data_IF_773100263111
#
_entry.id   IF_773100263111
#
_cell.length_a   1.000
_cell.length_b   1.000
_cell.length_c   1.000
_cell.angle_alpha   90.00
_cell.angle_beta   90.00
_cell.angle_gamma   90.00
#
_symmetry.space_group_name_H-M   'P 1'
#
loop_
_entity.id
_entity.type
_entity.pdbx_description
1 polymer ?
#
# COMPACT_ATOMS: atom_id res chain seq x y z
N UNK A 1 39.64 19.89 -21.74
CA UNK A 1 38.93 18.47 -21.51
C UNK A 1 38.96 17.44 -21.16
N UNK A 2 38.79 17.15 -20.17
CA UNK A 2 39.09 15.86 -19.05
C UNK A 2 37.98 16.43 -17.91
N UNK A 3 37.18 15.49 -17.66
CA UNK A 3 36.01 15.67 -16.77
C UNK A 3 36.46 13.88 -15.87
N UNK A 4 36.33 14.17 -14.71
CA UNK A 4 35.75 13.13 -13.51
C UNK A 4 36.72 12.66 -12.30
N UNK A 5 36.88 12.53 -11.16
CA UNK A 5 35.54 12.70 -10.53
C UNK A 5 35.74 12.92 -9.17
N UNK A 6 34.95 13.06 -8.34
CA UNK A 6 34.69 13.88 -6.66
C UNK A 6 34.68 12.69 -6.38
N UNK A 7 35.63 11.81 -5.79
CA UNK A 7 35.44 11.07 -4.82
C UNK A 7 34.71 11.10 -3.30
N UNK A 8 33.11 11.86 -3.26
CA UNK A 8 32.46 11.40 -1.68
C UNK A 8 32.38 10.37 -1.46
N UNK A 9 33.46 10.03 -0.26
CA UNK A 9 33.42 9.28 0.85
C UNK A 9 32.51 9.65 1.79
N UNK A 10 31.46 9.42 2.30
CA UNK A 10 30.59 9.82 2.80
C UNK A 10 31.10 8.72 4.26
N UNK A 11 31.97 9.35 4.77
CA UNK A 11 32.35 8.81 6.39
C UNK A 11 30.91 8.83 6.97
N UNK A 12 30.08 7.56 7.08
CA UNK A 12 29.32 7.20 8.32
C UNK A 12 30.63 7.09 8.95
N UNK A 13 30.46 7.91 10.12
CA UNK A 13 31.37 7.05 11.63
C UNK A 13 30.01 6.63 12.06
N UNK A 14 30.19 5.37 12.46
CA UNK A 14 29.27 4.98 13.21
C UNK A 14 29.90 4.42 14.37
N UNK A 15 29.39 4.72 15.72
CA UNK A 15 30.32 5.11 16.52
C UNK A 15 30.07 3.45 17.25
N UNK A 16 31.22 2.85 17.43
CA UNK A 16 31.86 1.74 17.85
C UNK A 16 31.21 1.40 19.45
N UNK A 17 29.94 0.88 19.74
CA UNK A 17 29.92 0.43 20.92
C UNK A 17 30.34 -1.34 20.96
N UNK A 18 31.30 -2.11 21.21
CA UNK A 18 31.29 -3.60 21.50
C UNK A 18 30.48 -3.22 23.32
N UNK A 19 29.38 -3.75 23.02
CA UNK A 19 28.76 -3.99 24.43
C UNK A 19 28.12 -5.81 24.27
N UNK A 20 28.89 -6.66 24.88
CA UNK A 20 28.91 -7.60 25.60
C UNK A 20 27.32 -7.82 25.50
N UNK A 21 26.93 -9.62 24.78
CA UNK A 21 25.77 -10.59 24.53
C UNK A 21 25.04 -10.87 25.88
N UNK A 22 24.21 -9.29 26.52
CA UNK A 22 22.96 -10.00 27.23
C UNK A 22 21.86 -10.43 26.17
N UNK A 23 21.19 -11.64 26.40
CA UNK A 23 20.24 -12.26 25.62
C UNK A 23 18.88 -11.55 25.78
N UNK A 24 19.20 -10.23 25.75
CA UNK A 24 17.70 -9.25 26.05
C UNK A 24 17.07 -8.85 24.58
N UNK A 25 15.48 -9.71 24.08
CA UNK A 25 14.98 -9.84 23.53
C UNK A 25 14.58 -8.11 23.53
N UNK A 26 14.35 -7.63 22.22
CA UNK A 26 14.17 -6.12 21.73
C UNK A 26 12.89 -5.38 21.64
N UNK A 27 12.74 -4.52 22.52
CA UNK A 27 11.89 -4.03 23.53
C UNK A 27 10.84 -3.64 21.96
N UNK A 28 9.42 -3.72 22.05
CA UNK A 28 8.40 -3.18 21.24
C UNK A 28 8.80 -2.15 20.44
N UNK A 29 9.40 -0.68 21.63
CA UNK A 29 9.59 0.50 20.93
C UNK A 29 11.18 0.41 20.26
N UNK A 30 12.36 -0.03 20.37
CA UNK A 30 13.09 0.00 19.85
C UNK A 30 12.77 -0.27 18.58
N UNK A 31 11.73 -1.30 18.47
CA UNK A 31 11.67 -2.50 16.96
C UNK A 31 10.52 -1.20 16.03
N UNK A 32 9.41 -0.17 16.65
CA UNK A 32 9.16 0.66 15.79
C UNK A 32 10.14 1.90 15.54
N UNK A 33 10.91 2.21 16.39
CA UNK A 33 11.92 3.39 16.47
C UNK A 33 12.99 2.50 15.13
N UNK A 34 12.87 1.68 14.53
CA UNK A 34 13.72 1.10 13.27
C UNK A 34 13.25 1.21 12.38
N UNK A 35 11.26 0.46 12.21
CA UNK A 35 10.57 0.95 11.39
C UNK A 35 10.04 2.32 10.77
N UNK A 36 10.43 3.47 11.82
CA UNK A 36 10.04 4.52 11.09
C UNK A 36 11.62 4.76 10.55
N UNK A 37 12.50 4.72 11.13
CA UNK A 37 14.02 5.20 9.99
C UNK A 37 13.47 4.43 8.77
N UNK A 38 13.04 3.27 8.76
CA UNK A 38 13.37 2.64 7.40
C UNK A 38 11.90 2.89 6.72
N UNK A 39 10.87 3.47 7.07
CA UNK A 39 9.59 4.46 6.26
C UNK A 39 10.49 5.57 5.63
N UNK A 40 11.52 6.13 6.56
CA UNK A 40 11.67 7.69 5.86
C UNK A 40 13.12 7.55 5.08
N UNK A 41 13.60 6.35 4.98
CA UNK A 41 14.85 6.26 4.22
C UNK A 41 14.71 4.82 3.07
N UNK A 42 13.68 4.21 2.96
CA UNK A 42 13.88 3.25 2.09
C UNK A 42 12.57 3.13 1.26
N UNK A 43 11.34 3.33 1.73
CA UNK A 43 10.03 3.61 1.00
C UNK A 43 9.94 5.01 -0.19
N UNK A 44 9.91 4.69 -1.52
CA UNK A 44 10.13 5.27 -2.40
C UNK A 44 10.87 6.05 -2.75
N UNK A 45 12.20 5.35 -2.20
CA UNK A 45 13.79 5.72 -2.06
C UNK A 45 13.77 7.02 -1.33
N UNK A 46 12.60 7.08 -0.25
CA UNK A 46 12.56 7.90 1.19
C UNK A 46 11.53 9.53 0.47
N UNK A 47 11.19 9.58 -0.80
CA UNK A 47 9.78 10.02 -1.19
C UNK A 47 8.44 9.43 -0.67
N UNK A 48 8.33 8.94 -0.01
CA UNK A 48 6.91 8.11 0.66
C UNK A 48 5.89 9.20 0.73
N UNK A 49 5.14 9.15 -0.30
CA UNK A 49 3.52 10.36 0.68
C UNK A 49 3.85 10.10 1.95
N UNK A 50 3.24 10.68 2.84
CA UNK A 50 2.58 11.43 4.00
C UNK A 50 1.57 9.78 4.75
N UNK A 51 0.57 9.76 3.49
CA UNK A 51 -0.40 9.03 3.32
C UNK A 51 0.10 7.44 3.69
N UNK A 52 0.92 7.22 2.66
CA UNK A 52 1.44 6.12 2.61
C UNK A 52 2.34 5.79 3.78
N UNK A 53 3.26 6.68 4.18
CA UNK A 53 3.31 6.43 5.99
C UNK A 53 2.67 6.36 6.47
N UNK A 54 1.86 6.86 6.95
CA UNK A 54 0.52 6.46 8.16
C UNK A 54 -0.04 5.90 7.69
N UNK A 55 -0.27 4.96 6.35
CA UNK A 55 -0.79 3.48 6.07
C UNK A 55 0.01 2.84 6.52
N UNK A 56 1.03 2.66 6.06
CA UNK A 56 2.01 1.29 6.61
C UNK A 56 2.12 1.46 8.65
N UNK A 57 2.42 2.88 9.19
CA UNK A 57 1.95 2.60 10.27
C UNK A 57 0.85 1.96 11.19
N UNK A 58 -0.18 2.31 10.33
CA UNK A 58 -1.39 2.32 11.01
C UNK A 58 -1.50 0.42 10.85
N UNK A 59 -0.74 -0.16 9.80
CA UNK A 59 -1.28 -1.61 9.96
C UNK A 59 -0.38 -2.19 10.71
N UNK A 60 0.73 -1.71 10.84
CA UNK A 60 2.42 -2.33 12.13
C UNK A 60 1.41 -2.59 12.97
N UNK A 61 1.23 -0.92 13.36
CA UNK A 61 -0.05 -0.64 14.82
C UNK A 61 -0.91 -1.80 15.12
N UNK A 62 -1.96 -2.18 13.98
CA UNK A 62 -2.73 -2.90 13.89
C UNK A 62 -2.64 -4.51 14.51
N UNK A 63 -1.22 -4.79 13.73
CA UNK A 63 -0.77 -6.23 13.78
C UNK A 63 -0.02 -6.36 15.33
N UNK A 64 0.67 -5.40 15.95
CA UNK A 64 1.30 -5.39 16.93
C UNK A 64 0.26 -5.33 18.53
N UNK A 65 -0.79 -5.04 18.10
CA UNK A 65 -2.42 -4.82 18.53
C UNK A 65 -2.75 -6.30 18.66
N UNK A 66 -2.64 -7.01 17.20
CA UNK A 66 -3.44 -8.24 17.61
C UNK A 66 -2.04 -9.37 18.41
N UNK A 67 -0.67 -9.05 18.48
CA UNK A 67 -0.11 -9.78 18.61
C UNK A 67 0.12 -9.77 20.38
N UNK A 68 -0.55 -8.39 20.98
CA UNK A 68 -0.98 -8.39 22.63
C UNK A 68 -1.67 -8.48 23.00
N UNK A 69 -2.64 -8.81 22.04
CA UNK A 69 -4.07 -10.00 22.36
C UNK A 69 -3.73 -11.43 22.17
N UNK A 70 -2.59 -11.74 21.51
CA UNK A 70 -2.30 -13.15 21.56
C UNK A 70 -1.51 -13.43 22.33
N UNK A 71 -1.18 -12.50 23.27
CA UNK A 71 0.13 -12.74 24.10
C UNK A 71 1.46 -13.22 23.12
N UNK A 72 1.58 -12.90 22.17
CA UNK A 72 2.69 -13.28 21.30
C UNK A 72 3.77 -12.11 21.14
N UNK A 73 4.74 -12.11 21.61
CA UNK A 73 6.01 -11.22 21.40
C UNK A 73 6.37 -10.99 20.25
N UNK A 74 6.82 -9.78 19.44
CA UNK A 74 6.89 -8.90 18.11
C UNK A 74 8.36 -10.15 17.78
N UNK A 75 9.20 -9.86 18.24
CA UNK A 75 10.35 -10.52 18.27
C UNK A 75 10.50 -11.98 18.07
N UNK A 76 9.55 -12.72 18.25
CA UNK A 76 9.42 -14.19 18.21
C UNK A 76 8.23 -14.56 17.55
N UNK A 77 7.90 -13.86 16.49
CA UNK A 77 6.86 -14.16 15.82
C UNK A 77 7.51 -15.00 14.77
N UNK A 78 6.59 -16.23 14.50
CA UNK A 78 7.37 -17.26 13.49
C UNK A 78 6.14 -16.92 12.36
N UNK A 79 6.54 -17.58 10.87
CA UNK A 79 5.77 -17.66 9.66
C UNK A 79 4.67 -18.34 10.17
N UNK A 80 3.87 -19.06 11.21
CA UNK A 80 2.96 -19.64 11.43
C UNK A 80 2.33 -18.41 11.91
N UNK A 81 2.57 -17.63 12.85
CA UNK A 81 1.71 -16.79 13.31
C UNK A 81 1.22 -15.52 12.55
N UNK A 82 2.10 -15.31 11.41
CA UNK A 82 2.00 -14.57 10.43
C UNK A 82 0.66 -14.82 9.49
N UNK A 83 0.69 -16.30 9.50
CA UNK A 83 -0.41 -16.77 8.81
C UNK A 83 -1.75 -17.15 9.48
N UNK A 84 -1.34 -16.87 11.07
CA UNK A 84 -3.11 -17.11 11.81
C UNK A 84 -3.20 -15.72 12.02
N UNK A 85 -1.89 -14.73 11.65
CA UNK A 85 -2.90 -13.22 11.50
C UNK A 85 -3.31 -12.87 10.36
N UNK A 86 -3.01 -13.60 9.04
CA UNK A 86 -3.71 -13.52 8.04
C UNK A 86 -5.27 -14.01 8.32
N UNK A 87 -5.54 -15.30 8.37
CA UNK A 87 -6.65 -15.84 8.88
C UNK A 87 -7.58 -14.76 9.66
N UNK A 88 -7.00 -13.91 11.12
CA UNK A 88 -7.80 -13.20 11.34
C UNK A 88 -8.30 -12.25 10.78
N UNK A 89 -7.33 -11.65 9.65
CA UNK A 89 -8.00 -10.29 8.55
C UNK A 89 -9.16 -11.24 7.65
N UNK A 90 -8.69 -12.30 7.33
CA UNK A 90 -10.24 -12.91 6.67
C UNK A 90 -10.92 -13.24 7.39
N UNK A 91 -11.27 -13.65 8.52
CA UNK A 91 -12.23 -13.52 9.93
C UNK A 91 -12.91 -12.41 10.07
N UNK A 92 -12.07 -11.47 9.98
CA UNK A 92 -12.65 -10.07 10.11
C UNK A 92 -13.36 -9.35 8.97
N UNK A 93 -13.33 -9.79 7.98
CA UNK A 93 -14.34 -9.59 6.61
C UNK A 93 -13.01 -8.59 5.61
N UNK A 94 -11.71 -8.35 6.13
CA UNK A 94 -10.75 -7.71 5.41
C UNK A 94 -10.64 -8.06 3.70
N UNK A 95 -10.73 -6.68 2.68
CA UNK A 95 -10.46 -7.24 1.61
C UNK A 95 -9.38 -7.58 1.04
N UNK A 96 -9.17 -8.31 0.23
CA UNK A 96 -8.04 -9.41 -0.22
C UNK A 96 -6.63 -7.94 -0.56
N UNK A 97 -7.21 -6.69 -1.16
CA UNK A 97 -6.04 -5.60 -1.09
C UNK A 97 -5.65 -5.01 0.11
N UNK A 98 -6.00 -4.70 0.75
CA UNK A 98 -6.25 -4.69 1.97
C UNK A 98 -5.46 -5.81 2.88
N UNK A 99 -5.44 -7.31 3.05
CA UNK A 99 -4.61 -7.89 3.42
C UNK A 99 -3.97 -7.94 3.06
N UNK A 100 -3.39 -8.04 1.95
CA UNK A 100 -2.15 -7.57 0.68
C UNK A 100 -1.21 -6.61 1.56
N UNK A 101 -1.91 -5.40 1.45
CA UNK A 101 -0.84 -4.12 1.96
C UNK A 101 -0.37 -4.33 3.44
N UNK A 102 -1.84 -5.05 4.48
CA UNK A 102 -1.45 -5.47 5.69
C UNK A 102 0.10 -6.17 5.93
N UNK A 103 0.35 -7.56 4.82
CA UNK A 103 0.92 -8.04 5.35
C UNK A 103 2.34 -7.64 4.22
N UNK A 104 2.13 -6.30 3.61
CA UNK A 104 3.30 -6.13 2.86
C UNK A 104 3.89 -5.05 3.90
N UNK A 105 2.93 -4.46 4.93
CA UNK A 105 3.50 -2.97 5.91
C UNK A 105 4.37 -4.24 7.46
N UNK A 106 4.13 -5.38 7.27
CA UNK A 106 4.75 -6.35 8.31
C UNK A 106 6.14 -7.14 7.54
N UNK A 107 6.20 -7.08 6.63
CA UNK A 107 7.32 -7.24 5.64
C UNK A 107 7.91 -6.54 6.14
N UNK A 108 7.80 -5.19 5.59
CA UNK A 108 8.76 -3.67 5.67
C UNK A 108 9.25 -3.77 7.14
N UNK A 109 8.68 -3.92 8.53
CA UNK A 109 8.44 -3.83 9.60
C UNK A 109 9.91 -5.22 9.99
N UNK A 110 9.66 -6.17 9.39
CA UNK A 110 10.71 -7.06 9.85
C UNK A 110 11.90 -7.44 8.98
N UNK A 111 11.53 -6.80 8.02
CA UNK A 111 13.09 -5.86 6.82
C UNK A 111 13.67 -4.98 7.87
N UNK A 112 13.02 -3.98 8.24
CA UNK A 112 13.69 -3.01 9.42
C UNK A 112 14.31 -3.74 10.55
N UNK A 113 13.56 -4.34 11.23
CA UNK A 113 14.41 -4.87 12.58
C UNK A 113 15.19 -5.87 11.75
N UNK A 114 15.57 -6.79 11.67
CA UNK A 114 16.31 -7.55 10.27
C UNK A 114 17.49 -6.49 10.26
N UNK A 115 17.83 -5.62 9.43
CA UNK A 115 18.75 -4.47 9.15
C UNK A 115 19.24 -4.49 10.47
N UNK A 116 18.86 -4.59 11.79
CA UNK A 116 19.15 -3.34 12.67
C UNK A 116 19.22 -5.01 13.67
N UNK A 117 19.68 -6.02 13.31
CA UNK A 117 19.51 -7.30 13.92
C UNK A 117 19.09 -7.97 15.30
N UNK A 118 17.76 -7.16 15.49
CA UNK A 118 16.89 -7.54 16.26
C UNK A 118 15.70 -8.59 16.13
N UNK A 119 15.91 -9.38 15.01
CA UNK A 119 15.17 -10.52 14.35
C UNK A 119 16.42 -11.35 13.85
N UNK A 120 16.51 -12.74 14.06
CA UNK A 120 16.66 -13.15 13.41
C UNK A 120 16.76 -13.40 11.72
N UNK A 121 15.34 -13.57 11.68
CA UNK A 121 14.44 -13.46 9.91
C UNK A 121 13.57 -12.68 10.13
N UNK A 122 13.06 -12.42 8.93
CA UNK A 122 12.32 -12.02 8.42
C UNK A 122 10.44 -13.03 8.44
N UNK A 123 9.93 -13.42 9.35
CA UNK A 123 8.99 -14.54 9.17
C UNK A 123 7.82 -13.89 8.18
N UNK A 124 7.23 -12.73 7.52
CA UNK A 124 6.68 -12.36 6.68
C UNK A 124 7.04 -13.27 5.49
N UNK A 125 8.15 -13.28 5.27
CA UNK A 125 8.67 -13.73 3.88
C UNK A 125 8.11 -15.25 3.00
N UNK A 126 7.62 -15.16 2.05
CA UNK A 126 6.72 -16.34 1.42
C UNK A 126 5.34 -16.46 2.30
N UNK A 127 4.67 -15.20 2.86
CA UNK A 127 3.51 -15.26 3.26
C UNK A 127 2.89 -14.66 2.04
N UNK A 128 2.17 -14.94 1.40
CA UNK A 128 1.43 -14.58 0.06
C UNK A 128 -0.34 -14.07 0.78
N UNK A 129 -0.76 -13.04 0.11
CA UNK A 129 -2.15 -12.97 0.47
C UNK A 129 -3.55 -13.76 -0.11
N UNK A 130 -4.20 -13.77 0.61
CA UNK A 130 -5.05 -14.86 -0.01
C UNK A 130 -5.56 -14.41 -1.25
N UNK A 131 -5.55 -15.61 -2.70
CA UNK A 131 -6.03 -14.89 -3.65
C UNK A 131 -7.49 -15.38 -3.40
N UNK A 132 -8.65 -14.13 -3.81
CA UNK A 132 -9.82 -13.78 -4.12
C UNK A 132 -9.97 -14.89 -5.68
N UNK A 133 -10.76 -15.99 -6.02
CA UNK A 133 -11.50 -15.86 -7.10
C UNK A 133 -12.10 -14.74 -7.58
N UNK A 134 -11.04 -13.78 -8.93
CA UNK A 134 -11.86 -12.80 -9.10
C UNK A 134 -12.77 -13.43 -9.48
N UNK A 135 -14.10 -13.46 -9.58
CA UNK A 135 -14.66 -13.28 -10.72
C UNK A 135 -15.00 -11.84 -11.57
N UNK A 136 -13.99 -12.15 -12.44
CA UNK A 136 -13.36 -11.50 -13.37
C UNK A 136 -14.69 -9.82 -14.11
N UNK A 137 -15.92 -10.89 -13.87
CA UNK A 137 -17.61 -9.62 -14.28
C UNK A 137 -17.69 -8.68 -13.08
N UNK A 138 -17.28 -8.54 -11.94
CA UNK A 138 -18.26 -8.06 -11.10
C UNK A 138 -17.79 -7.01 -10.14
N UNK A 139 -16.53 -6.53 -10.59
CA UNK A 139 -15.60 -5.43 -9.73
C UNK A 139 -15.84 -4.05 -10.64
N UNK A 140 -16.15 -3.72 -11.58
CA UNK A 140 -16.58 -2.79 -12.16
C UNK A 140 -17.90 -2.53 -12.93
N UNK A 141 -18.77 -1.51 -11.78
CA UNK A 141 -19.75 -1.20 -11.93
C UNK A 141 -19.88 0.05 -12.54
N UNK A 142 -19.50 -0.24 -14.32
CA UNK A 142 -19.84 0.48 -15.31
C UNK A 142 -21.42 1.32 -15.42
N UNK A 143 -21.27 2.90 -15.37
CA UNK A 143 -22.64 3.41 -15.52
C UNK A 143 -23.01 3.24 -16.63
N UNK A 144 -23.88 2.68 -16.89
CA UNK A 144 -24.92 3.06 -18.22
C UNK A 144 -25.04 4.02 -18.87
N UNK A 145 -24.96 4.09 -20.34
CA UNK A 145 -26.13 5.81 -20.91
C UNK A 145 -27.21 6.14 -20.09
N UNK A 146 -27.88 5.03 -19.92
CA UNK A 146 -29.04 6.03 -19.13
C UNK A 146 -28.92 6.36 -17.46
N UNK A 147 -27.89 5.74 -16.71
CA UNK A 147 -27.42 5.82 -15.52
C UNK A 147 -26.68 7.09 -15.69
N UNK A 148 -26.11 7.68 -16.85
CA UNK A 148 -25.29 8.65 -16.63
C UNK A 148 -26.15 10.18 -16.81
N UNK A 149 -26.92 9.67 -18.21
CA UNK A 149 -28.36 10.71 -18.15
C UNK A 149 -29.05 11.17 -17.17
N UNK A 150 -29.67 10.03 -16.43
CA UNK A 150 -30.34 10.47 -14.96
C UNK A 150 -29.14 10.99 -14.56
N UNK A 151 -28.09 11.00 -13.74
CA UNK A 151 -26.79 11.82 -12.62
C UNK A 151 -26.96 13.65 -13.55
N UNK A 152 -26.76 13.59 -14.72
CA UNK A 152 -26.77 14.42 -15.39
C UNK A 152 -27.88 15.29 -15.36
N UNK A 153 -29.42 15.14 -15.89
CA UNK A 153 -30.50 16.06 -15.57
C UNK A 153 -30.54 16.03 -14.21
N UNK A 154 -30.18 15.15 -12.99
CA UNK A 154 -30.56 15.39 -12.01
C UNK A 154 -29.48 17.00 -11.28
N UNK A 155 -28.21 16.65 -12.21
CA UNK A 155 -27.51 17.20 -11.44
C UNK A 155 -27.41 18.93 -12.22
N UNK A 156 -28.33 18.94 -13.53
CA UNK A 156 -28.18 20.55 -14.23
C UNK A 156 -29.34 21.30 -13.68
N UNK A 157 -30.22 21.15 -13.04
CA UNK A 157 -30.74 22.34 -11.95
C UNK A 157 -30.18 22.69 -11.13
N UNK A 158 -28.90 22.27 -10.52
CA UNK A 158 -28.60 22.27 -10.03
C UNK A 158 -27.31 23.45 -9.38
N UNK A 159 -26.49 22.82 -10.77
CA UNK A 159 -25.23 23.71 -11.75
C UNK A 159 -25.99 24.59 -12.37
N UNK A 160 -26.19 25.71 -11.97
CA UNK A 160 -26.55 27.00 -12.83
C UNK A 160 -25.20 27.51 -13.48
N UNK A 161 -25.23 26.39 -14.57
CA UNK A 161 -23.95 26.36 -15.22
C UNK A 161 -23.90 28.10 -16.17
N UNK A 162 -22.99 29.13 -15.75
CA UNK A 162 -23.30 30.80 -16.19
C UNK A 162 -22.32 30.16 -17.59
N UNK A 163 -23.54 30.13 -18.57
CA UNK A 163 -23.33 29.60 -20.25
C UNK A 163 -22.30 30.45 -20.71
N UNK A 164 -21.09 30.29 -20.63
CA UNK A 164 -20.30 31.43 -22.01
C UNK A 164 -21.10 30.86 -23.15
N UNK A 165 -21.51 31.66 -24.09
CA UNK A 165 -22.07 31.56 -25.35
C UNK A 165 -20.75 31.06 -25.95
N UNK A 166 -21.19 29.87 -26.83
CA UNK A 166 -20.17 28.81 -27.80
C UNK A 166 -20.81 28.66 -28.56
N UNK A 167 -21.45 29.27 -29.95
CA UNK A 167 -22.38 29.22 -30.62
C UNK A 167 -22.19 27.65 -31.38
N UNK A 168 -23.54 27.26 -31.97
CA UNK A 168 -23.86 26.22 -33.10
C UNK A 168 -22.75 25.22 -33.26
N UNK A 169 -22.85 24.09 -33.41
CA UNK A 169 -22.46 23.09 -33.99
C UNK A 169 -23.23 22.51 -34.19
N UNK A 170 -23.74 22.65 -35.82
CA UNK A 170 -24.70 21.89 -36.53
C UNK A 170 -24.42 20.50 -36.88
N UNK A 171 -25.94 20.07 -36.69
CA UNK A 171 -26.06 18.76 -36.81
C UNK A 171 -25.53 18.07 -38.33
N UNK A 172 -24.90 17.27 -38.27
CA UNK A 172 -24.56 16.84 -40.14
C UNK A 172 -25.40 15.18 -39.34
N UNK A 173 -26.81 14.87 -39.85
CA UNK A 173 -27.08 13.81 -40.18
C UNK A 173 -27.07 14.30 -41.80
N UNK A 174 -26.16 12.62 -42.20
CA UNK A 174 -26.81 11.81 -43.40
C UNK A 174 -25.72 10.23 -43.23
N UNK A 175 -26.96 9.29 -42.44
CA UNK A 175 -26.74 8.16 -43.01
C UNK A 175 -26.46 7.77 -44.33
N UNK A 176 -25.83 7.35 -45.18
CA UNK A 176 -26.28 6.33 -46.70
C UNK A 176 -26.72 5.15 -46.13
N UNK A 177 -27.77 4.77 -46.59
CA UNK A 177 -28.89 3.39 -46.70
C UNK A 177 -28.04 3.10 -47.55
N UNK A 178 -27.89 1.58 -47.49
CA UNK A 178 -27.36 0.54 -48.09
C UNK A 178 -28.05 -0.08 -49.23
N UNK A 179 -27.53 -0.72 -50.32
CA UNK A 179 -27.90 -1.57 -51.24
C UNK A 179 -27.98 -1.63 -52.56
N UNK A 180 -27.09 -2.22 -53.70
CA UNK A 180 -26.95 -3.41 -54.57
C UNK A 180 -27.98 -2.82 -55.68
N UNK A 181 -27.22 -3.67 -56.99
CA UNK A 181 -27.64 -4.92 -57.77
C UNK A 181 -27.60 -3.40 -59.60
N UNK A 182 -27.22 -4.03 -60.34
CA UNK A 182 -27.08 -4.76 -61.43
C UNK A 182 -26.21 -4.46 -62.41
#
# INVERSE_FOLDING_TARGET
MAIRRLDKRNRFDRSDRPLATVSTLPTIKVMRDCFERYLNLTIADGHASKDTVKTYRSRVHQFLSWCKGQELYPALITKQNVLEYRKHLIDGEKTSPTIRLSLLAIKHFYTACLADKLVKENPAIGVKAPRKKREIGSTIKYLTQEELQQVFDNLAPILKIRGNKTAQAGCLTEVPQSIEIS
#
